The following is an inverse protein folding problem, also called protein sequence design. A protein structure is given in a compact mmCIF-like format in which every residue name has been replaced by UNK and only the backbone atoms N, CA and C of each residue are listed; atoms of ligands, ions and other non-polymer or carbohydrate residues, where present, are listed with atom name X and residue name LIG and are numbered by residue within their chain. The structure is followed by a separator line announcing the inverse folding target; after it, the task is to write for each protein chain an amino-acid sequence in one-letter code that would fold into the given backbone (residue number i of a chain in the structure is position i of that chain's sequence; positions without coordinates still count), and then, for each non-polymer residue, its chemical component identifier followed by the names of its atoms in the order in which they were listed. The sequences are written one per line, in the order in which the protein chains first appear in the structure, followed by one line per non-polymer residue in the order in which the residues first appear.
data_IF_338380925127
#
_entry.id   IF_338380925127
#
_cell.length_a   1.000
_cell.length_b   1.000
_cell.length_c   1.000
_cell.angle_alpha   90.00
_cell.angle_beta   90.00
_cell.angle_gamma   90.00
#
_symmetry.space_group_name_H-M   'P 1'
#
loop_
_entity.id
_entity.type
_entity.pdbx_description
1 polymer ?
#
# COMPACT_ATOMS: atom_id res chain seq x y z
N UNK A 1 25.85 -9.73 12.15
CA UNK A 1 24.54 -8.22 11.90
C UNK A 1 24.56 -8.13 10.24
N UNK A 2 23.10 -7.78 10.48
CA UNK A 2 22.42 -7.74 8.78
C UNK A 2 22.95 -6.36 7.80
N UNK A 3 23.97 -5.33 8.43
CA UNK A 3 24.69 -4.68 7.53
C UNK A 3 22.92 -3.65 6.99
N UNK A 4 22.31 -3.40 7.55
CA UNK A 4 21.38 -2.59 6.87
C UNK A 4 19.96 -3.36 6.15
N UNK A 5 19.92 -4.24 5.59
CA UNK A 5 19.33 -5.19 5.17
C UNK A 5 18.10 -5.78 5.67
N UNK A 6 18.15 -6.23 7.02
CA UNK A 6 17.02 -6.60 8.21
C UNK A 6 17.20 -8.37 8.02
N UNK A 7 17.56 -8.98 7.36
CA UNK A 7 17.62 -10.32 6.93
C UNK A 7 19.39 -10.39 7.44
N UNK A 8 19.35 -11.91 7.89
CA UNK A 8 20.28 -12.39 8.20
C UNK A 8 20.32 -14.16 6.76
N UNK A 9 21.97 -14.01 6.18
CA UNK A 9 21.58 -15.24 5.72
C UNK A 9 22.43 -16.63 6.59
N UNK A 10 22.22 -17.54 6.39
CA UNK A 10 22.69 -18.40 7.30
C UNK A 10 22.40 -20.07 6.28
N UNK A 11 23.48 -20.91 6.53
CA UNK A 11 23.83 -21.85 5.82
C UNK A 11 23.43 -23.22 6.42
N UNK A 12 22.00 -24.04 6.39
CA UNK A 12 21.88 -25.76 6.64
C UNK A 12 21.86 -26.08 6.20
N UNK A 13 22.64 -27.52 6.96
CA UNK A 13 22.56 -29.05 6.05
C UNK A 13 20.97 -29.55 5.97
N UNK A 14 20.75 -29.66 4.76
CA UNK A 14 19.41 -30.27 5.04
C UNK A 14 19.69 -31.83 3.49
N UNK A 15 19.64 -33.01 4.24
CA UNK A 15 20.19 -33.75 3.54
C UNK A 15 21.60 -34.21 2.78
N UNK A 16 22.41 -33.24 3.10
CA UNK A 16 23.18 -33.54 2.89
C UNK A 16 24.41 -32.14 2.08
N UNK A 17 22.94 -31.36 1.95
CA UNK A 17 23.46 -30.15 0.92
C UNK A 17 23.47 -28.77 1.34
N UNK A 18 24.20 -28.06 1.68
CA UNK A 18 24.15 -26.56 2.42
C UNK A 18 23.11 -25.90 1.31
N UNK A 19 22.02 -25.59 2.53
CA UNK A 19 20.66 -25.01 1.89
C UNK A 19 20.51 -23.30 2.47
N UNK A 20 20.97 -21.91 1.55
CA UNK A 20 20.77 -21.47 2.59
C UNK A 20 19.49 -20.89 2.87
N UNK A 21 19.56 -20.35 4.19
CA UNK A 21 18.29 -20.29 5.00
C UNK A 21 18.38 -18.41 5.21
N UNK A 22 17.10 -17.67 5.62
CA UNK A 22 17.20 -15.99 6.20
C UNK A 22 16.42 -16.19 6.93
N UNK A 23 16.80 -15.33 7.74
CA UNK A 23 16.05 -14.85 9.29
C UNK A 23 16.11 -13.75 9.38
N UNK A 24 14.89 -12.93 10.20
CA UNK A 24 14.66 -11.64 10.42
C UNK A 24 15.39 -11.58 11.39
N UNK A 25 16.38 -9.86 11.24
CA UNK A 25 17.23 -9.31 12.12
C UNK A 25 16.63 -8.90 13.33
N UNK A 26 17.39 -9.12 14.19
CA UNK A 26 16.67 -8.64 15.84
C UNK A 26 16.57 -7.18 15.22
N UNK A 27 16.88 -6.44 15.10
CA UNK A 27 17.31 -4.93 14.47
C UNK A 27 15.78 -4.10 13.75
N UNK A 28 14.99 -5.28 13.29
CA UNK A 28 13.92 -5.30 12.46
C UNK A 28 12.61 -5.39 13.88
N UNK A 29 13.21 -6.40 14.30
CA UNK A 29 11.75 -6.77 15.72
C UNK A 29 11.79 -5.67 16.68
N UNK A 30 12.77 -4.96 16.96
CA UNK A 30 13.14 -3.89 17.51
C UNK A 30 12.80 -2.35 16.85
N UNK A 31 13.14 -2.11 15.81
CA UNK A 31 12.17 -1.24 14.77
C UNK A 31 11.10 -1.07 14.51
N UNK A 32 10.05 -2.28 14.35
CA UNK A 32 8.28 -2.31 14.27
C UNK A 32 7.73 -1.37 14.46
N UNK A 33 7.58 -0.84 15.97
CA UNK A 33 6.66 -0.15 16.38
C UNK A 33 6.77 0.59 16.22
N UNK A 34 8.45 1.41 15.77
CA UNK A 34 8.80 2.81 15.03
C UNK A 34 8.76 2.80 14.12
N UNK A 35 8.63 1.91 13.01
CA UNK A 35 7.81 1.48 11.62
C UNK A 35 6.32 2.10 11.01
N UNK A 36 5.74 1.05 12.10
CA UNK A 36 4.47 0.98 11.90
C UNK A 36 3.71 2.39 12.62
N UNK A 37 4.22 3.28 13.39
CA UNK A 37 3.99 4.67 14.15
C UNK A 37 4.41 5.36 12.37
N UNK A 38 5.58 5.23 11.98
CA UNK A 38 5.99 6.32 10.36
C UNK A 38 5.46 5.69 9.34
N UNK A 39 4.67 4.52 9.64
CA UNK A 39 3.96 4.48 8.06
C UNK A 39 2.70 4.92 7.92
N UNK A 40 2.08 6.03 8.72
CA UNK A 40 0.96 6.80 8.53
C UNK A 40 -0.54 6.03 8.48
N UNK A 41 -0.53 4.82 8.66
CA UNK A 41 -2.06 3.54 8.47
C UNK A 41 -2.77 4.55 9.39
N UNK A 42 -3.95 4.69 8.78
CA UNK A 42 -5.35 4.79 9.32
C UNK A 42 -5.35 4.04 10.68
N UNK A 43 -6.03 4.77 11.77
CA UNK A 43 -6.15 4.16 12.78
C UNK A 43 -6.98 2.20 13.13
N UNK A 44 -7.43 2.81 11.88
CA UNK A 44 -9.06 1.75 11.66
C UNK A 44 -8.68 0.61 11.35
N UNK A 45 -7.22 0.72 10.25
CA UNK A 45 -6.41 -0.27 9.32
C UNK A 45 -5.38 -0.82 9.60
N UNK A 46 -5.10 -0.41 11.15
CA UNK A 46 -3.76 -0.77 11.47
C UNK A 46 -3.27 -1.95 12.02
N UNK A 47 -4.39 -2.90 12.46
CA UNK A 47 -4.40 -4.32 12.70
C UNK A 47 -5.12 -5.51 11.70
N UNK A 48 -4.97 -4.93 10.39
CA UNK A 48 -5.37 -5.27 8.79
C UNK A 48 -4.65 -6.19 8.85
N UNK A 49 -4.88 -7.48 8.82
CA UNK A 49 -3.97 -8.86 7.97
C UNK A 49 -4.55 -9.09 6.72
N UNK A 50 -3.96 -10.14 6.04
CA UNK A 50 -4.66 -11.19 5.04
C UNK A 50 -5.47 -11.77 5.79
N UNK A 51 -5.02 -12.54 6.60
CA UNK A 51 -6.08 -13.65 6.99
C UNK A 51 -7.28 -12.52 7.98
N UNK A 52 -7.22 -11.70 8.40
CA UNK A 52 -8.80 -11.05 8.45
C UNK A 52 -9.01 -10.37 7.47
N UNK A 53 -8.38 -10.36 6.26
CA UNK A 53 -9.49 -10.16 4.94
C UNK A 53 -10.57 -11.25 4.84
N UNK A 54 -11.77 -10.68 5.14
CA UNK A 54 -13.04 -11.59 6.00
C UNK A 54 -13.41 -11.63 4.23
N UNK A 55 -13.59 -12.65 3.24
CA UNK A 55 -14.24 -13.18 2.00
C UNK A 55 -15.22 -13.55 1.76
N UNK A 56 -15.84 -13.85 3.25
CA UNK A 56 -17.56 -14.63 3.25
C UNK A 56 -18.83 -13.41 3.21
N UNK A 57 -18.28 -12.19 3.49
CA UNK A 57 -18.62 -10.83 3.14
C UNK A 57 -19.18 -10.55 1.71
N UNK A 58 -18.45 -11.21 0.86
CA UNK A 58 -18.34 -10.94 -0.67
C UNK A 58 -19.32 -12.02 -1.18
N UNK A 59 -20.58 -11.15 -1.82
CA UNK A 59 -21.21 -12.36 -2.83
C UNK A 59 -20.50 -13.03 -3.81
N UNK A 60 -19.93 -12.20 -4.24
CA UNK A 60 -18.58 -12.85 -5.42
C UNK A 60 -17.27 -13.60 -4.40
N UNK A 61 -17.28 -14.65 -4.11
CA UNK A 61 -16.58 -14.72 -2.91
C UNK A 61 -15.28 -15.49 -4.03
N UNK A 62 -15.61 -15.63 -4.81
CA UNK A 62 -14.36 -16.45 -6.02
C UNK A 62 -13.57 -14.98 -6.19
N UNK A 63 -14.23 -14.23 -6.43
CA UNK A 63 -13.00 -13.02 -6.86
C UNK A 63 -12.87 -12.44 -5.90
N UNK A 64 -13.14 -12.64 -4.58
CA UNK A 64 -12.40 -12.12 -3.42
C UNK A 64 -11.33 -12.97 -3.00
N UNK A 65 -11.55 -14.38 -2.69
CA UNK A 65 -10.78 -15.13 -2.30
C UNK A 65 -9.26 -15.12 -3.49
N UNK A 66 -9.61 -14.76 -4.87
CA UNK A 66 -8.69 -14.60 -5.37
C UNK A 66 -7.42 -13.22 -5.64
N UNK A 67 -8.54 -11.98 -5.23
CA UNK A 67 -7.49 -11.22 -4.30
C UNK A 67 -7.15 -11.02 -3.44
N UNK A 68 -7.20 -11.79 -2.39
CA UNK A 68 -6.62 -12.43 -0.98
C UNK A 68 -5.58 -13.24 -1.27
N UNK A 69 -5.36 -14.02 -2.00
CA UNK A 69 -4.61 -14.80 -3.03
C UNK A 69 -3.36 -14.10 -3.42
N UNK A 70 -3.56 -13.47 -4.38
CA UNK A 70 -3.13 -12.55 -5.04
C UNK A 70 -1.76 -10.85 -4.25
N UNK A 71 -2.66 -10.85 -3.27
CA UNK A 71 -1.93 -10.19 -2.75
C UNK A 71 -1.24 -11.17 -1.30
N UNK A 72 -1.40 -12.09 -1.09
CA UNK A 72 -0.66 -13.22 -0.60
C UNK A 72 0.47 -13.61 -0.84
N UNK A 73 0.29 -13.99 -2.19
CA UNK A 73 1.62 -13.89 -2.92
C UNK A 73 2.61 -12.92 -3.28
N UNK A 74 1.84 -11.94 -3.19
CA UNK A 74 2.44 -10.41 -3.70
C UNK A 74 3.33 -10.37 -2.27
N UNK A 75 3.31 -10.71 -1.00
CA UNK A 75 3.91 -10.70 0.16
C UNK A 75 5.22 -11.94 0.21
N UNK A 76 4.61 -12.89 -0.26
CA UNK A 76 5.33 -14.03 -0.37
C UNK A 76 6.63 -14.20 -0.82
N UNK A 77 6.50 -13.04 -2.09
CA UNK A 77 7.32 -13.04 -3.72
C UNK A 77 7.91 -11.37 -3.60
N UNK A 78 7.87 -10.80 -2.39
CA UNK A 78 8.36 -9.37 -2.07
C UNK A 78 9.44 -9.12 -2.95
N UNK A 79 10.31 -9.88 -2.87
CA UNK A 79 11.63 -9.49 -3.15
C UNK A 79 11.69 -9.35 -4.92
N UNK A 80 11.43 -10.38 -5.56
CA UNK A 80 11.14 -10.21 -6.97
C UNK A 80 10.67 -8.96 -7.40
N UNK A 81 9.02 -8.75 -6.46
CA UNK A 81 8.46 -7.58 -7.17
C UNK A 81 9.44 -6.59 -7.14
N UNK A 82 9.95 -6.14 -5.93
CA UNK A 82 10.87 -4.72 -5.43
C UNK A 82 12.30 -4.52 -6.42
N UNK A 83 13.22 -5.89 -6.60
CA UNK A 83 14.07 -6.31 -7.85
C UNK A 83 13.44 -5.27 -9.00
N UNK A 84 12.55 -5.51 -9.65
CA UNK A 84 11.91 -5.34 -10.81
C UNK A 84 10.74 -3.84 -10.65
N UNK A 85 11.07 -2.92 -9.43
CA UNK A 85 10.32 -2.05 -8.37
C UNK A 85 8.33 -1.97 -9.03
N UNK A 86 8.14 -3.37 -9.39
CA UNK A 86 6.97 -3.51 -9.05
C UNK A 86 5.97 -3.49 -8.38
N UNK A 87 4.88 -2.56 -8.29
CA UNK A 87 3.87 -2.22 -7.05
C UNK A 87 2.34 -3.25 -7.57
N UNK A 88 1.89 -2.62 -7.06
CA UNK A 88 0.23 -3.16 -7.36
C UNK A 88 -0.66 -1.99 -7.46
N UNK A 89 -1.73 -2.26 -8.52
CA UNK A 89 -2.76 -1.45 -8.15
C UNK A 89 -4.46 -1.96 -8.18
N UNK A 90 -4.59 -1.89 -6.97
CA UNK A 90 -6.04 -2.17 -6.33
C UNK A 90 -7.22 -1.53 -6.69
N UNK A 91 -7.81 -2.02 -7.57
CA UNK A 91 -8.76 -1.31 -8.11
C UNK A 91 -10.14 -2.27 -7.85
N UNK A 92 -11.93 -0.97 -7.77
CA UNK A 92 -12.86 -1.80 -7.88
C UNK A 92 -13.78 -0.51 -7.94
N UNK A 93 -15.05 -0.23 -9.37
CA UNK A 93 -15.40 0.80 -9.09
C UNK A 93 -16.53 0.91 -7.84
N UNK A 94 -16.71 0.14 -6.87
CA UNK A 94 -17.49 0.35 -5.65
C UNK A 94 -16.63 0.88 -4.65
N UNK A 95 -17.61 1.61 -4.35
CA UNK A 95 -16.58 2.44 -3.02
C UNK A 95 -16.74 1.70 -1.82
N UNK A 96 -15.85 1.24 -0.53
CA UNK A 96 -15.85 0.41 0.53
C UNK A 96 -15.66 -1.18 -0.10
N UNK A 97 -15.03 -1.32 -0.85
CA UNK A 97 -14.53 -2.89 -1.35
C UNK A 97 -13.31 -3.37 -1.12
N UNK A 98 -13.17 -2.58 -0.15
CA UNK A 98 -12.12 -3.71 0.80
C UNK A 98 -10.41 -2.81 -0.16
N UNK A 99 -10.13 -2.22 -1.08
CA UNK A 99 -9.14 -1.90 -1.30
C UNK A 99 -8.12 -1.29 -0.58
N UNK A 100 -8.74 -0.58 0.18
CA UNK A 100 -7.51 0.33 1.67
C UNK A 100 -7.29 -0.37 2.43
N UNK A 101 -8.17 -1.34 2.52
CA UNK A 101 -8.19 -2.23 4.09
C UNK A 101 -6.82 -3.27 2.80
N UNK A 102 -7.12 -4.24 2.30
CA UNK A 102 -5.84 -4.98 1.51
C UNK A 102 -4.95 -4.60 1.55
N UNK A 103 -4.31 -3.13 0.90
CA UNK A 103 -3.47 -2.44 0.97
C UNK A 103 -2.88 -2.56 2.16
N UNK A 104 -3.16 -1.75 3.07
CA UNK A 104 -3.28 -1.63 4.61
C UNK A 104 -2.53 -3.11 5.01
N UNK A 105 -3.40 -4.31 4.47
CA UNK A 105 -2.94 -5.40 4.74
C UNK A 105 -1.61 -5.63 4.63
N UNK A 106 -1.29 -5.67 3.47
CA UNK A 106 -0.14 -5.96 2.65
C UNK A 106 0.80 -5.21 3.34
N UNK A 107 1.15 -3.86 3.45
CA UNK A 107 1.49 -3.19 4.11
C UNK A 107 2.20 -3.59 5.56
N UNK A 108 1.36 -3.67 6.47
CA UNK A 108 1.29 -4.96 7.49
C UNK A 108 2.61 -5.54 8.04
N UNK A 109 1.78 -7.24 6.85
CA UNK A 109 2.77 -7.87 6.16
C UNK A 109 4.14 -7.56 6.00
N UNK A 110 4.41 -6.63 5.30
CA UNK A 110 5.53 -6.59 4.66
C UNK A 110 6.36 -6.08 5.83
N UNK A 111 5.91 -4.93 6.79
CA UNK A 111 6.87 -4.37 7.56
C UNK A 111 7.22 -5.72 9.38
N UNK A 112 6.21 -6.33 9.46
CA UNK A 112 5.77 -7.08 10.31
C UNK A 112 6.93 -8.26 9.81
N UNK A 113 6.98 -9.23 8.80
CA UNK A 113 7.50 -9.93 8.16
C UNK A 113 9.19 -10.05 7.26
N UNK A 114 9.02 -9.11 7.17
CA UNK A 114 10.26 -8.42 6.77
C UNK A 114 11.24 -7.09 6.79
N UNK A 115 10.36 -6.39 7.76
CA UNK A 115 10.61 -4.85 8.31
C UNK A 115 11.19 -4.25 7.01
N UNK A 116 10.51 -3.77 6.47
CA UNK A 116 10.34 -2.71 5.16
C UNK A 116 9.45 -1.80 5.78
N UNK A 117 10.18 -0.25 5.45
CA UNK A 117 9.79 0.39 6.12
C UNK A 117 8.15 1.30 4.85
N UNK A 118 7.56 1.45 5.38
CA UNK A 118 6.28 1.84 4.56
C UNK A 118 5.76 3.04 4.54
N UNK A 119 5.17 3.89 3.37
CA UNK A 119 4.42 5.14 4.01
C UNK A 119 3.13 5.82 3.57
N UNK A 120 2.33 5.61 4.12
CA UNK A 120 0.83 5.45 3.44
C UNK A 120 0.37 7.00 3.33
N UNK A 121 -0.50 7.40 1.99
CA UNK A 121 -0.57 8.54 1.94
C UNK A 121 -1.70 8.74 1.17
N UNK A 122 -2.58 9.42 1.51
CA UNK A 122 -3.89 9.51 0.30
C UNK A 122 -3.29 10.46 -0.87
N UNK A 123 -4.06 10.03 -1.74
CA UNK A 123 -3.83 11.49 -3.08
C UNK A 123 -3.83 12.53 -2.64
N UNK A 124 -5.18 12.72 -2.16
CA UNK A 124 -5.75 13.92 -2.23
C UNK A 124 -5.11 14.55 -1.19
N UNK A 125 -4.40 14.04 0.12
CA UNK A 125 -3.58 14.52 0.97
C UNK A 125 -1.83 15.31 0.14
N UNK A 126 -1.53 14.01 -0.53
CA UNK A 126 -0.43 14.33 -1.39
C UNK A 126 -0.81 15.73 -1.93
N UNK A 127 -1.58 15.70 -2.75
CA UNK A 127 -1.92 16.85 -3.51
C UNK A 127 -2.06 18.53 -3.03
N UNK A 128 -2.97 18.59 -1.82
CA UNK A 128 -2.67 19.07 -0.83
C UNK A 128 -1.73 19.70 -0.23
N UNK A 129 -0.85 19.05 0.34
CA UNK A 129 0.53 19.36 0.71
C UNK A 129 1.41 19.47 -0.51
N UNK A 130 1.26 18.96 -1.69
CA UNK A 130 1.73 20.04 -3.00
C UNK A 130 1.41 21.57 -3.11
N UNK A 131 0.03 21.90 -2.96
CA UNK A 131 -0.51 22.88 -3.12
C UNK A 131 0.05 23.59 -1.77
N UNK A 132 0.01 23.30 -0.99
CA UNK A 132 0.41 24.26 0.38
C UNK A 132 1.82 24.94 -0.12
N UNK A 133 2.57 24.09 -0.26
CA UNK A 133 4.24 24.14 -0.29
C UNK A 133 4.18 25.11 -1.27
N UNK A 134 3.46 25.76 -2.12
CA UNK A 134 3.66 26.52 -3.25
C UNK A 134 2.67 28.04 -2.53
N UNK A 135 1.94 27.95 -1.64
CA UNK A 135 1.37 29.53 -0.99
C UNK A 135 2.32 29.92 0.21
N UNK A 136 3.46 29.16 0.83
CA UNK A 136 3.71 29.63 2.00
C UNK A 136 5.97 29.62 1.85
N UNK A 137 6.24 29.52 0.44
CA UNK A 137 7.81 29.93 0.57
C UNK A 137 8.50 29.25 1.30
N UNK A 138 7.84 28.47 2.78
CA UNK A 138 9.07 27.88 3.10
C UNK A 138 10.09 26.51 2.68
N UNK A 139 10.80 26.99 1.89
CA UNK A 139 11.99 25.78 1.09
C UNK A 139 12.27 24.41 2.25
N UNK A 140 12.40 24.77 3.19
CA UNK A 140 13.35 23.55 3.79
C UNK A 140 12.20 22.39 3.97
N UNK A 141 11.07 22.85 4.86
CA UNK A 141 9.83 21.82 5.05
C UNK A 141 9.10 20.80 4.05
N UNK A 142 9.08 21.90 2.71
CA UNK A 142 8.39 21.32 1.50
C UNK A 142 9.64 19.93 0.79
N UNK A 143 10.71 20.71 0.81
CA UNK A 143 11.79 19.35 0.40
C UNK A 143 11.64 18.25 0.53
N UNK A 144 11.77 18.56 2.18
CA UNK A 144 11.56 17.08 3.49
C UNK A 144 10.60 15.99 3.35
N UNK A 145 9.52 16.71 3.00
CA UNK A 145 8.12 16.06 2.81
C UNK A 145 8.21 15.12 1.40
N UNK A 146 8.89 15.71 0.01
CA UNK A 146 8.44 15.61 -1.11
C UNK A 146 9.60 14.36 -0.92
N UNK A 147 10.84 14.75 -0.40
CA UNK A 147 12.00 13.83 -0.44
C UNK A 147 11.72 12.45 0.65
N UNK A 148 10.89 13.09 1.80
CA UNK A 148 10.43 11.88 1.86
C UNK A 148 9.56 10.44 1.57
N UNK A 149 8.20 11.24 0.72
CA UNK A 149 7.58 10.38 -0.35
C UNK A 149 8.21 9.90 -1.28
N UNK A 150 8.81 10.52 -1.82
CA UNK A 150 10.03 9.96 -3.18
C UNK A 150 11.15 8.87 -2.41
N UNK A 151 11.60 8.70 -1.33
CA UNK A 151 12.34 7.98 -1.17
C UNK A 151 11.77 6.70 -0.37
N UNK A 152 10.54 6.68 0.22
CA UNK A 152 9.74 5.48 0.97
C UNK A 152 10.13 4.32 0.49
N UNK A 153 10.83 2.98 1.13
CA UNK A 153 10.75 1.96 0.23
C UNK A 153 9.67 1.71 -0.29
N UNK A 154 8.56 1.36 0.85
CA UNK A 154 7.21 1.28 -0.18
C UNK A 154 6.16 2.62 0.32
N UNK A 155 5.81 2.80 -0.63
CA UNK A 155 4.50 3.94 -1.00
C UNK A 155 3.37 3.45 -0.88
N UNK A 156 2.03 3.85 -0.20
CA UNK A 156 0.84 3.66 -0.45
C UNK A 156 0.54 4.99 -1.01
N UNK A 157 -0.37 4.82 -2.08
CA UNK A 157 -0.60 5.88 -2.75
C UNK A 157 -2.64 5.70 -2.63
N UNK A 158 -3.11 6.04 -1.59
CA UNK A 158 -4.53 6.19 -1.62
C UNK A 158 -5.49 6.36 -2.55
N UNK A 159 -6.37 5.93 -2.96
CA UNK A 159 -7.35 6.48 -3.99
C UNK A 159 -7.48 7.46 -4.56
N UNK A 160 -6.51 6.96 -5.73
CA UNK A 160 -6.22 7.85 -7.03
C UNK A 160 -6.86 7.86 -8.02
N UNK A 161 -7.35 9.22 -8.76
CA UNK A 161 -8.34 9.12 -9.85
C UNK A 161 -9.70 10.10 -9.04
N UNK A 162 -9.69 10.36 -8.17
CA UNK A 162 -10.65 10.61 -7.36
C UNK A 162 -10.68 12.14 -7.44
N UNK A 163 -10.10 12.74 -7.99
CA UNK A 163 -10.08 14.45 -8.23
C UNK A 163 -8.76 15.12 -8.96
N UNK A 164 -9.31 15.67 -10.35
CA UNK A 164 -8.39 16.35 -11.05
C UNK A 164 -7.30 16.76 -10.57
N UNK A 165 -5.98 16.68 -10.60
CA UNK A 165 -5.04 18.08 -10.14
C UNK A 165 -4.40 19.34 -10.75
N UNK A 166 -4.19 20.08 -10.68
CA UNK A 166 -3.65 21.22 -11.06
C UNK A 166 -2.62 20.54 -12.10
N UNK A 167 -2.15 21.62 -13.48
CA UNK A 167 -1.24 21.08 -14.23
C UNK A 167 0.09 21.02 -13.29
N UNK A 168 0.44 22.04 -12.52
CA UNK A 168 1.44 22.12 -11.80
C UNK A 168 1.31 20.90 -10.89
N UNK A 169 0.44 20.69 -9.95
CA UNK A 169 0.51 19.50 -9.34
C UNK A 169 0.70 18.18 -10.07
N UNK A 170 0.23 18.15 -11.30
CA UNK A 170 0.71 16.85 -12.05
C UNK A 170 2.46 16.88 -12.67
N UNK A 171 2.70 17.94 -12.02
CA UNK A 171 4.43 18.03 -12.72
C UNK A 171 5.10 17.24 -11.75
N UNK A 172 4.69 17.85 -10.68
CA UNK A 172 5.14 17.20 -9.21
C UNK A 172 5.10 15.42 -9.16
N UNK A 173 3.46 15.41 -9.51
CA UNK A 173 3.37 13.99 -9.54
C UNK A 173 4.41 13.13 -9.71
N UNK A 174 4.62 13.40 -11.48
CA UNK A 174 5.12 12.86 -12.01
C UNK A 174 7.01 13.08 -11.96
N UNK A 175 7.16 14.27 -11.27
CA UNK A 175 8.67 13.70 -10.94
C UNK A 175 8.87 13.07 -9.75
N UNK A 176 7.70 12.44 -8.51
CA UNK A 176 7.92 11.53 -7.55
C UNK A 176 7.90 10.18 -8.28
N UNK A 177 6.93 9.86 -9.25
CA UNK A 177 6.42 8.97 -9.72
C UNK A 177 8.41 8.12 -10.87
N UNK A 178 8.67 9.15 -11.59
CA UNK A 178 9.63 9.41 -12.47
C UNK A 178 10.87 9.15 -11.64
N UNK A 179 10.87 9.30 -10.32
CA UNK A 179 12.44 9.25 -9.08
C UNK A 179 12.15 7.60 -8.85
N UNK A 180 10.30 7.44 -8.46
CA UNK A 180 10.79 5.98 -7.93
C UNK A 180 10.70 4.74 -8.81
N UNK A 181 10.30 4.92 -10.13
CA UNK A 181 10.50 3.92 -11.28
C UNK A 181 11.93 3.96 -11.29
N UNK A 182 13.24 5.44 -11.06
CA UNK A 182 14.25 4.95 -11.73
C UNK A 182 15.13 4.42 -10.65
N UNK A 183 14.55 4.55 -9.45
CA UNK A 183 15.14 3.69 -8.27
C UNK A 183 14.09 2.09 -7.96
N UNK A 184 13.65 1.93 -8.78
CA UNK A 184 12.62 0.50 -8.52
C UNK A 184 12.25 0.47 -6.83
N UNK A 185 11.38 1.87 -5.91
CA UNK A 185 10.61 1.79 -5.24
C UNK A 185 9.40 1.57 -5.63
N UNK A 186 8.71 0.74 -4.74
CA UNK A 186 7.48 0.05 -4.95
C UNK A 186 6.65 0.40 -4.69
N UNK A 187 5.36 1.02 -5.39
CA UNK A 187 4.18 1.75 -5.20
C UNK A 187 2.63 1.38 -5.12
N UNK A 188 2.32 1.23 -4.03
CA UNK A 188 1.05 0.55 -4.07
C UNK A 188 0.09 1.48 -4.59
N UNK A 189 -0.91 1.07 -5.43
CA UNK A 189 -2.04 2.44 -5.89
C UNK A 189 -3.51 1.75 -5.40
N UNK A 190 -4.91 2.52 -4.58
CA UNK A 190 -5.71 2.38 -4.63
C UNK A 190 -6.66 2.95 -5.38
N UNK A 191 -7.95 2.39 -6.02
CA UNK A 191 -8.70 3.27 -7.09
C UNK A 191 -9.84 2.80 -7.22
N UNK A 192 -10.58 3.91 -7.40
CA UNK A 192 -12.36 3.38 -7.57
C UNK A 192 -12.64 3.32 -9.34
N UNK A 193 -11.09 3.59 -10.20
CA UNK A 193 -11.29 3.39 -11.36
C UNK A 193 -10.49 2.85 -12.10
N UNK A 194 -10.05 1.59 -12.81
CA UNK A 194 -10.13 0.60 -14.25
C UNK A 194 -8.65 2.08 -14.87
N UNK A 195 -6.87 1.78 -14.65
CA UNK A 195 -6.27 2.49 -14.91
C UNK A 195 -6.57 3.23 -16.64
N UNK A 196 -7.17 2.20 -17.85
CA UNK A 196 -7.55 3.01 -18.98
C UNK A 196 -9.03 3.82 -18.96
N UNK A 197 -9.12 4.06 -17.33
CA UNK A 197 -10.48 5.12 -17.56
C UNK A 197 -10.11 6.19 -16.39
N UNK A 198 -9.11 6.42 -16.11
CA UNK A 198 -8.03 7.84 -14.90
C UNK A 198 -8.61 8.64 -16.36
N UNK A 199 -8.85 9.86 -15.51
CA UNK A 199 -9.11 11.14 -16.06
C UNK A 199 -7.99 12.07 -15.72
N UNK A 200 -6.44 11.66 -15.77
CA UNK A 200 -5.25 12.26 -15.57
C UNK A 200 -4.46 11.96 -16.80
N UNK A 201 -3.62 12.94 -16.77
CA UNK A 201 -2.21 13.21 -17.42
C UNK A 201 -1.78 11.43 -18.00
N UNK A 202 -1.89 11.60 -19.30
CA UNK A 202 -1.27 10.48 -20.03
C UNK A 202 -0.26 9.90 -19.60
N UNK A 203 0.77 10.52 -18.91
CA UNK A 203 2.11 10.35 -18.52
C UNK A 203 1.69 9.62 -17.31
N UNK A 204 1.36 10.14 -16.82
CA UNK A 204 0.82 9.54 -15.49
C UNK A 204 -0.21 7.97 -15.31
N UNK A 205 -0.63 7.95 -16.30
CA UNK A 205 -1.16 6.55 -16.39
C UNK A 205 -0.07 5.59 -17.21
N UNK A 206 0.74 6.01 -18.16
CA UNK A 206 1.84 5.46 -18.51
C UNK A 206 2.60 4.97 -17.62
N UNK A 207 3.48 5.27 -16.30
CA UNK A 207 3.70 5.34 -15.27
C UNK A 207 3.37 3.76 -14.43
N UNK A 208 1.49 4.40 -14.21
CA UNK A 208 1.15 3.24 -13.64
C UNK A 208 0.98 2.07 -13.91
N UNK A 209 1.04 2.07 -15.88
CA UNK A 209 1.66 0.67 -16.16
C UNK A 209 2.61 0.66 -16.37
N UNK A 210 3.44 1.08 -16.18
CA UNK A 210 4.64 0.50 -16.07
C UNK A 210 5.22 -0.13 -14.62
N UNK A 211 4.63 0.25 -13.72
CA UNK A 211 5.42 0.29 -12.52
C UNK A 211 4.11 -0.43 -11.48
N UNK A 212 3.56 -0.93 -12.09
CA UNK A 212 2.43 -1.66 -11.34
C UNK A 212 1.50 -3.04 -11.86
N UNK A 213 1.00 -3.98 -11.24
CA UNK A 213 0.21 -4.94 -11.75
C UNK A 213 -1.05 -4.99 -11.00
N UNK A 214 -2.12 -5.64 -11.95
CA UNK A 214 -3.57 -5.22 -11.36
C UNK A 214 -4.08 -6.20 -10.62
N UNK A 215 -4.68 -5.85 -9.49
CA UNK A 215 -5.43 -6.53 -9.01
C UNK A 215 -7.05 -6.03 -8.84
N UNK A 216 -8.46 -6.74 -9.37
CA UNK A 216 -9.18 -6.56 -9.11
C UNK A 216 -9.92 -6.75 -7.66
N UNK A 217 -10.75 -6.00 -7.11
CA UNK A 217 -11.86 -6.45 -5.85
C UNK A 217 -12.98 -6.57 -6.52
N UNK A 218 -13.85 -7.04 -5.94
CA UNK A 218 -15.31 -7.56 -6.11
C UNK A 218 -15.96 -6.26 -6.17
N UNK A 219 -17.27 -5.92 -7.25
CA UNK A 219 -17.57 -4.55 -7.04
C UNK A 219 -18.95 -4.38 -6.06
N UNK A 220 -18.42 -4.59 -4.70
CA UNK A 220 -19.25 -4.75 -3.71
C UNK A 220 -18.60 -4.24 -2.27
N UNK A 221 -20.31 -3.72 -1.78
CA UNK A 221 -19.43 -2.60 -0.93
C UNK A 221 -19.52 -3.30 0.74
N UNK A 222 -18.59 -3.71 0.95
CA UNK A 222 -18.16 -4.31 2.34
C UNK A 222 -18.37 -3.41 3.43
N UNK A 223 -18.31 -2.66 3.58
CA UNK A 223 -17.78 -0.88 4.51
C UNK A 223 -19.14 -1.00 4.83
N UNK A 224 -20.18 -0.86 3.74
CA UNK A 224 -21.96 -0.83 4.90
C UNK A 224 -22.78 -2.29 5.10
N UNK A 225 -22.15 -3.31 4.47
CA UNK A 225 -22.74 -4.59 5.81
C UNK A 225 -21.85 -4.73 6.78
N UNK A 226 -20.62 -4.30 6.97
CA UNK A 226 -19.77 -4.24 8.45
C UNK A 226 -20.81 -2.93 9.24
N UNK A 227 -20.60 -1.81 8.79
CA UNK A 227 -21.31 -1.18 9.55
C UNK A 227 -23.06 -0.96 9.54
N UNK A 228 -23.90 -1.94 8.97
CA UNK A 228 -25.21 -2.07 9.30
C UNK A 228 -25.14 -3.26 10.26
N UNK A 229 -23.72 -4.26 10.18
CA UNK A 229 -23.94 -5.50 11.60
C UNK A 229 -23.67 -4.51 13.20
N UNK A 230 -22.74 -3.74 12.87
CA UNK A 230 -22.41 -2.64 14.14
C UNK A 230 -23.39 -2.08 14.26
N UNK A 231 -24.71 -1.47 13.71
CA UNK A 231 -25.19 -0.92 13.97
C UNK A 231 -26.56 -1.76 14.62
N UNK A 232 -26.78 -2.93 14.26
CA UNK A 232 -27.68 -3.57 14.40
C UNK A 232 -27.18 -4.04 16.12
N UNK A 233 -25.86 -4.35 16.21
CA UNK A 233 -25.16 -4.82 17.58
C UNK A 233 -25.59 -3.71 18.29
N UNK A 234 -25.35 -2.23 18.22
CA UNK A 234 -25.55 -1.22 19.29
C UNK A 234 -26.95 -1.01 19.55
N UNK A 235 -27.80 -1.32 18.31
CA UNK A 235 -29.31 -0.94 18.47
C UNK A 235 -29.60 -1.84 19.80
N UNK A 236 -29.39 -3.30 20.54
CA UNK A 236 -29.98 -4.10 21.38
C UNK A 236 -29.66 -3.68 22.66
N UNK A 237 -28.31 -3.16 22.44
CA UNK A 237 -27.84 -2.41 23.90
C UNK A 237 -28.90 -0.99 24.00
N UNK A 238 -29.56 -0.59 23.35
CA UNK A 238 -30.37 0.34 23.23
C UNK A 238 -31.60 0.22 23.39
N UNK A 239 -32.19 -1.18 23.33
CA UNK A 239 -33.62 -1.93 23.84
C UNK A 239 -33.69 -1.98 25.24
N UNK A 240 -32.07 -2.81 25.68
CA UNK A 240 -32.18 -3.19 26.94
C UNK A 240 -31.67 -1.77 28.53
#
# INVERSE_FOLDING_TARGET
MCNGYGQIGYLVLEDGKEVERWKICDCVRKNRPQMRKQAKIPLELKDCTINNFDTSLYQDQIAAKAAKKAAANYILNFIAFKQQGKGLYLYSKTKGSGKTRLACSIANALIQTQGIQVKFLRTLDLISMIKDTYKNKSDLSEKEIIDGIKNAKVLILDDIGAEKPTEWACGVFLSILDYRISNRLVTLFTSNIHKEKLKLDDRIVDRLYKMTIDIHLPEESIRRIESQKEAEELKKLLDD
#
